data_IF_726551656808
#
_entry.id   IF_726551656808
#
_cell.length_a   1.000
_cell.length_b   1.000
_cell.length_c   1.000
_cell.angle_alpha   90.00
_cell.angle_beta   90.00
_cell.angle_gamma   90.00
#
_symmetry.space_group_name_H-M   'P 1'
#
loop_
_entity.id
_entity.type
_entity.pdbx_description
1 polymer ?
#
# COMPACT_ATOMS: atom_id res chain seq x y z
N UNK A 1 -15.70 -4.84 1.05
CA UNK A 1 -16.02 -6.29 2.08
C UNK A 1 -15.71 -5.20 3.29
N UNK A 2 -16.83 -5.77 4.32
CA UNK A 2 -16.40 -4.88 5.62
C UNK A 2 -15.01 -5.02 6.12
N UNK A 3 -14.65 -3.41 6.57
CA UNK A 3 -13.68 -3.20 7.12
C UNK A 3 -13.61 -4.00 8.34
N UNK A 4 -12.14 -5.13 8.15
CA UNK A 4 -11.63 -5.13 9.10
C UNK A 4 -10.82 -4.54 10.22
N UNK A 5 -10.83 -4.99 11.83
CA UNK A 5 -9.81 -4.54 12.43
C UNK A 5 -8.46 -4.25 12.01
N UNK A 6 -7.70 -5.44 11.16
CA UNK A 6 -6.62 -5.27 10.53
C UNK A 6 -6.83 -3.86 9.35
N UNK A 7 -8.16 -3.63 8.51
CA UNK A 7 -8.27 -2.90 7.66
C UNK A 7 -7.71 -1.26 8.24
N UNK A 8 -8.53 -1.40 9.49
CA UNK A 8 -8.68 0.05 10.44
C UNK A 8 -7.54 0.45 10.68
N UNK A 9 -5.94 -0.82 11.38
CA UNK A 9 -5.11 -0.46 12.20
C UNK A 9 -3.94 -0.02 10.54
N UNK A 10 -4.31 -0.78 9.10
CA UNK A 10 -3.37 0.00 8.14
C UNK A 10 -3.68 1.34 8.04
N UNK A 11 -5.07 1.51 7.90
CA UNK A 11 -5.26 3.01 7.61
C UNK A 11 -5.21 4.25 8.55
N UNK A 12 -4.88 3.46 10.38
CA UNK A 12 -4.59 4.49 11.25
C UNK A 12 -3.49 4.65 11.30
N UNK A 13 -2.23 3.43 10.66
CA UNK A 13 -1.07 3.37 10.69
C UNK A 13 -0.55 4.29 9.10
N UNK A 14 -1.14 4.23 8.25
CA UNK A 14 -1.09 5.60 7.12
C UNK A 14 -1.46 6.56 7.69
N UNK A 15 -2.42 7.37 8.45
CA UNK A 15 -2.63 8.88 8.75
C UNK A 15 -1.24 9.50 9.81
N UNK A 16 -0.59 8.15 10.39
CA UNK A 16 0.64 8.80 10.60
C UNK A 16 1.83 8.86 10.49
N UNK A 17 2.14 8.26 9.17
CA UNK A 17 3.04 7.99 8.58
C UNK A 17 3.39 8.47 7.13
N UNK A 18 3.29 9.85 7.09
CA UNK A 18 3.65 10.83 5.76
C UNK A 18 4.91 10.43 4.99
N UNK A 19 4.72 9.53 3.69
CA UNK A 19 5.72 9.54 2.84
C UNK A 19 6.49 7.66 2.89
N UNK A 20 7.10 7.15 2.07
CA UNK A 20 8.06 5.79 1.62
C UNK A 20 9.21 6.49 2.06
N UNK A 21 9.58 5.55 3.14
CA UNK A 21 11.08 5.12 3.76
C UNK A 21 11.37 3.98 4.79
N UNK A 22 12.87 4.20 4.51
CA UNK A 22 13.02 2.90 5.62
C UNK A 22 12.92 2.91 7.05
N UNK A 23 12.60 4.12 7.96
CA UNK A 23 11.72 4.17 8.45
C UNK A 23 10.67 3.11 8.74
N UNK A 24 9.87 4.13 7.53
CA UNK A 24 8.31 3.20 7.94
C UNK A 24 8.03 1.90 7.76
N UNK A 25 9.16 1.35 6.66
CA UNK A 25 9.03 -0.29 6.16
C UNK A 25 9.42 -0.73 7.60
N UNK A 26 10.65 -0.46 8.64
CA UNK A 26 11.16 -1.12 9.54
C UNK A 26 9.70 -0.94 10.82
N UNK A 27 9.17 0.21 10.70
CA UNK A 27 7.72 0.50 12.00
C UNK A 27 6.67 -0.75 11.02
N UNK A 28 6.57 -0.68 10.13
CA UNK A 28 5.39 -1.82 9.52
C UNK A 28 6.14 -3.33 10.21
N UNK A 29 7.52 -3.22 10.07
CA UNK A 29 7.86 -4.59 10.56
C UNK A 29 7.76 -5.03 12.35
N UNK A 30 8.19 -4.11 12.78
CA UNK A 30 7.55 -3.72 14.23
C UNK A 30 6.32 -3.51 14.78
N UNK A 31 5.32 -2.92 14.51
CA UNK A 31 4.06 -2.27 14.80
C UNK A 31 3.12 -3.22 14.09
N UNK A 32 3.05 -3.70 12.60
CA UNK A 32 1.82 -4.78 12.19
C UNK A 32 1.96 -5.86 12.02
N UNK A 33 3.39 -6.27 12.14
CA UNK A 33 4.33 -7.99 11.77
C UNK A 33 4.20 -8.60 10.52
N UNK A 34 4.35 -7.48 9.77
CA UNK A 34 3.98 -7.63 8.43
C UNK A 34 5.34 -7.38 7.59
N UNK A 35 5.48 -7.61 6.49
CA UNK A 35 6.70 -7.27 5.72
C UNK A 35 5.86 -6.53 5.03
N UNK A 36 6.83 -5.15 4.49
CA UNK A 36 6.41 -3.96 3.60
C UNK A 36 5.55 -4.59 2.34
N UNK A 37 6.16 -5.66 1.44
CA UNK A 37 5.19 -6.05 0.57
C UNK A 37 3.77 -6.18 0.47
N UNK A 38 3.75 -7.45 1.76
CA UNK A 38 2.32 -7.59 2.01
C UNK A 38 1.26 -6.61 2.71
N UNK A 39 2.11 -5.28 3.01
CA UNK A 39 1.33 -4.12 3.80
C UNK A 39 0.56 -3.39 2.63
N UNK A 40 1.68 -3.28 1.42
CA UNK A 40 1.42 -2.46 0.39
C UNK A 40 0.20 -3.26 -0.36
N UNK A 41 0.05 -4.54 -0.37
CA UNK A 41 -1.09 -5.69 -1.23
C UNK A 41 -2.26 -5.49 -0.32
N UNK A 42 -2.28 -5.75 1.06
CA UNK A 42 -3.33 -5.07 2.06
C UNK A 42 -3.87 -4.06 1.43
N UNK A 43 -3.57 -3.09 1.97
CA UNK A 43 -3.34 -1.70 1.87
C UNK A 43 -4.09 -1.32 0.63
N UNK A 44 -3.70 -1.89 -0.52
CA UNK A 44 -3.98 -1.28 -1.91
C UNK A 44 -5.49 -2.00 -1.94
N UNK A 45 -5.75 -3.46 -1.36
CA UNK A 45 -7.46 -3.70 -1.33
C UNK A 45 -7.75 -3.37 -0.42
N UNK A 46 -7.62 -2.73 0.65
CA UNK A 46 -8.27 -1.73 1.59
C UNK A 46 -8.95 -0.11 1.23
N UNK A 47 -8.25 0.08 0.07
CA UNK A 47 -8.58 1.73 -0.15
C UNK A 47 -9.43 1.87 -1.46
N UNK A 48 -9.69 0.14 -1.91
CA UNK A 48 -10.36 0.02 -2.53
C UNK A 48 -12.14 -0.48 -2.76
N UNK A 49 -12.02 -0.78 -1.15
CA UNK A 49 -13.19 -0.88 -0.28
C UNK A 49 -14.06 0.31 -0.11
N UNK A 50 -15.36 0.36 -0.21
CA UNK A 50 -16.21 1.29 0.04
C UNK A 50 -16.14 2.33 1.03
N UNK A 51 -16.16 0.65 2.13
CA UNK A 51 -16.13 1.11 3.90
C UNK A 51 -14.81 1.93 4.00
N UNK A 52 -13.78 1.76 3.44
CA UNK A 52 -12.82 3.10 3.94
C UNK A 52 -12.68 4.22 3.56
N UNK A 53 -13.75 4.86 2.24
CA UNK A 53 -14.02 5.70 2.46
C UNK A 53 -15.05 6.27 3.12
N UNK A 54 -16.28 5.33 3.94
CA UNK A 54 -16.74 5.39 5.27
C UNK A 54 -15.75 5.66 6.13
N UNK A 55 -14.64 5.54 6.22
CA UNK A 55 -14.01 5.61 8.05
C UNK A 55 -12.99 6.44 7.59
N UNK A 56 -12.35 7.44 5.91
CA UNK A 56 -11.62 8.61 6.05
C UNK A 56 -11.72 8.80 4.61
N UNK A 57 -12.54 9.36 4.18
CA UNK A 57 -12.36 9.66 3.08
C UNK A 57 -11.31 10.38 2.42
N UNK A 58 -10.63 11.64 3.24
CA UNK A 58 -9.59 12.14 2.68
C UNK A 58 -8.25 11.50 2.71
N UNK A 59 -7.87 10.50 4.03
CA UNK A 59 -6.70 9.53 3.39
C UNK A 59 -6.74 8.74 2.36
N UNK A 60 -7.87 8.49 1.99
CA UNK A 60 -7.97 6.86 0.86
C UNK A 60 -7.83 7.43 0.00
N UNK A 61 -8.62 8.92 -0.50
CA UNK A 61 -8.55 9.69 -1.96
C UNK A 61 -7.09 9.75 -2.18
N UNK A 62 -5.90 10.39 -0.47
CA UNK A 62 -4.77 10.69 -0.79
C UNK A 62 -4.25 9.42 -1.66
N UNK A 63 -4.47 8.16 -0.41
CA UNK A 63 -3.65 6.91 -0.69
C UNK A 63 -3.81 6.51 -2.55
N UNK A 64 -4.68 6.81 -2.69
CA UNK A 64 -5.36 6.40 -4.03
C UNK A 64 -4.22 7.41 -5.48
N UNK A 65 -4.50 8.29 -4.35
CA UNK A 65 -3.78 9.61 -5.53
C UNK A 65 -2.28 8.92 -5.45
N UNK A 66 -1.88 8.74 -4.24
CA UNK A 66 -0.25 8.21 -4.33
C UNK A 66 0.16 7.47 -5.20
N UNK A 67 -0.89 5.91 -5.22
CA UNK A 67 -0.82 4.63 -5.95
C UNK A 67 -0.93 5.09 -7.38
N UNK A 68 -1.86 6.11 -8.19
CA UNK A 68 -1.64 6.53 -9.17
C UNK A 68 -0.35 7.13 -9.72
N UNK A 69 0.18 8.09 -8.60
CA UNK A 69 1.49 8.33 -9.31
C UNK A 69 3.06 7.58 -9.03
N UNK A 70 2.25 6.65 -7.90
CA UNK A 70 3.45 5.74 -8.26
C UNK A 70 3.25 4.76 -9.80
N UNK A 71 2.39 4.34 -9.37
CA UNK A 71 1.82 3.52 -10.74
C UNK A 71 2.10 4.51 -11.95
N UNK A 72 2.10 5.24 -12.25
CA UNK A 72 2.51 5.53 -13.22
C UNK A 72 4.41 5.71 -13.64
N UNK A 73 4.64 5.85 -12.62
CA UNK A 73 6.50 5.84 -12.45
C UNK A 73 6.92 3.95 -12.68
N UNK A 74 6.12 2.98 -12.15
CA UNK A 74 6.28 1.72 -12.22
C UNK A 74 5.79 1.17 -13.43
N UNK A 75 4.65 1.51 -14.33
CA UNK A 75 4.21 1.44 -15.54
C UNK A 75 5.38 1.64 -16.74
N UNK A 76 6.57 2.72 -16.18
CA UNK A 76 7.47 2.76 -17.10
C UNK A 76 8.50 2.37 -16.73
N UNK A 77 9.06 1.85 -15.73
CA UNK A 77 9.90 0.99 -15.54
C UNK A 77 9.47 -0.79 -15.86
N UNK A 78 8.12 -1.10 -16.47
CA UNK A 78 8.32 -2.08 -16.46
C UNK A 78 8.02 -2.15 -17.86
N UNK A 79 7.76 -1.03 -18.62
CA UNK A 79 8.01 -1.33 -19.96
C UNK A 79 9.54 -1.11 -20.45
N UNK A 80 10.95 -1.23 -19.17
CA UNK A 80 11.98 -1.45 -19.34
C UNK A 80 12.57 -2.19 -18.79
N UNK A 81 11.58 -3.53 -18.22
CA UNK A 81 11.75 -4.87 -17.34
C UNK A 81 11.40 -6.08 -18.36
N UNK A 82 11.01 -5.69 -19.07
CA UNK A 82 10.41 -6.82 -19.98
C UNK A 82 11.29 -7.88 -20.54
N UNK A 83 12.70 -7.54 -20.10
CA UNK A 83 13.60 -8.92 -20.48
C UNK A 83 14.02 -9.60 -18.83
N UNK A 84 13.73 -10.89 -18.91
CA UNK A 84 14.20 -11.76 -17.75
C UNK A 84 13.84 -12.14 -16.41
N UNK A 85 12.20 -12.39 -16.30
CA UNK A 85 12.33 -13.45 -15.04
C UNK A 85 12.18 -15.07 -15.94
N UNK A 86 12.58 -16.01 -16.47
CA UNK A 86 13.10 -17.25 -15.86
C UNK A 86 13.04 -17.63 -15.28
N UNK A 87 12.75 -17.85 -13.94
CA UNK A 87 13.10 -18.41 -13.13
C UNK A 87 13.59 -20.15 -13.14
N UNK A 88 14.49 -20.39 -12.46
CA UNK A 88 15.04 -21.76 -12.15
C UNK A 88 14.15 -23.04 -12.45
N UNK A 89 14.66 -24.04 -12.76
CA UNK A 89 14.02 -25.70 -11.97
C UNK A 89 15.19 -26.59 -12.52
#
# INVERSE_FOLDING_TARGET
>A
MPLTDRDRALLDFESRWSGHGAAKEEAIRRELALTPARYYQLLERTIDAPDAAAYDALLVHRLRRLRDASMSSARRAAATLGVRSGAAG
#
